data_IF_428432637352
#
_entry.id   IF_428432637352
#
_cell.length_a   1.000
_cell.length_b   1.000
_cell.length_c   1.000
_cell.angle_alpha   90.00
_cell.angle_beta   90.00
_cell.angle_gamma   90.00
#
_symmetry.space_group_name_H-M   'P 1'
#
loop_
_entity.id
_entity.type
_entity.pdbx_description
1 polymer ?
#
# COMPACT_ATOMS: atom_id res chain seq x y z
N UNK A 1 15.03 -14.88 18.83
CA UNK A 1 14.08 -14.76 17.64
C UNK A 1 13.27 -13.78 17.06
N UNK A 2 12.83 -12.72 18.17
CA UNK A 2 11.92 -11.35 17.96
C UNK A 2 12.47 -10.48 16.36
N UNK A 3 13.53 -10.84 16.11
CA UNK A 3 13.64 -9.47 15.22
C UNK A 3 13.64 -9.56 13.36
N UNK A 4 12.46 -10.77 13.21
CA UNK A 4 12.28 -10.80 11.98
C UNK A 4 10.69 -10.76 11.98
N UNK A 5 9.95 -10.68 12.97
CA UNK A 5 8.57 -11.15 13.65
C UNK A 5 8.10 -9.46 13.19
N UNK A 6 8.81 -8.89 13.42
CA UNK A 6 8.75 -6.95 13.00
C UNK A 6 8.83 -6.48 11.93
N UNK A 7 9.72 -7.15 10.82
CA UNK A 7 9.91 -6.41 9.94
C UNK A 7 9.02 -6.31 8.76
N UNK A 8 8.15 -7.39 8.12
CA UNK A 8 7.08 -7.22 7.53
C UNK A 8 6.14 -6.46 7.92
N UNK A 9 5.86 -6.58 9.22
CA UNK A 9 4.81 -5.73 9.82
C UNK A 9 5.19 -4.23 9.73
N UNK A 10 6.37 -4.16 9.87
CA UNK A 10 7.07 -2.72 9.61
C UNK A 10 6.91 -2.33 8.46
N UNK A 11 7.27 -2.79 7.14
CA UNK A 11 7.60 -2.72 5.56
C UNK A 11 6.08 -2.45 5.91
N UNK A 12 4.98 -3.15 5.39
CA UNK A 12 3.33 -2.14 5.70
C UNK A 12 3.52 -1.12 6.47
N UNK A 13 3.58 -0.66 6.97
CA UNK A 13 3.47 0.78 8.19
C UNK A 13 4.31 1.22 7.12
N UNK A 14 5.63 1.29 7.24
CA UNK A 14 6.34 2.18 5.94
C UNK A 14 5.22 2.35 4.30
N UNK A 15 4.97 1.69 3.81
CA UNK A 15 4.64 1.04 2.38
C UNK A 15 3.07 2.25 2.96
N UNK A 16 2.19 1.79 3.55
CA UNK A 16 1.58 3.21 4.10
C UNK A 16 1.84 4.33 4.35
N UNK A 17 2.32 4.36 5.19
CA UNK A 17 3.21 5.86 5.38
C UNK A 17 3.40 6.46 3.77
N UNK A 18 4.58 5.67 2.68
CA UNK A 18 4.82 6.33 1.66
C UNK A 18 3.36 6.88 0.52
N UNK A 19 2.24 5.46 0.76
CA UNK A 19 1.39 5.45 0.18
C UNK A 19 0.50 7.20 0.33
N UNK A 20 0.18 7.31 1.42
CA UNK A 20 -0.41 8.30 2.12
C UNK A 20 0.38 9.68 1.67
N UNK A 21 1.77 9.90 1.99
CA UNK A 21 3.01 11.18 1.44
C UNK A 21 2.22 11.46 0.18
N UNK A 22 2.18 10.40 -1.25
CA UNK A 22 2.33 10.02 -2.29
C UNK A 22 1.23 10.60 -3.18
N UNK A 23 -0.13 10.34 -2.41
CA UNK A 23 -1.73 10.52 -2.86
C UNK A 23 -1.83 12.14 -2.24
N UNK A 24 -1.12 12.94 -1.20
CA UNK A 24 -1.12 14.05 -0.66
C UNK A 24 -0.09 14.89 -1.67
N UNK A 25 0.75 14.56 -2.13
CA UNK A 25 1.82 15.47 -2.76
C UNK A 25 0.97 15.72 -4.35
N UNK A 26 0.59 14.57 -4.73
CA UNK A 26 -0.41 14.30 -5.63
C UNK A 26 -1.72 15.22 -5.94
N UNK A 27 -2.40 15.31 -4.98
CA UNK A 27 -3.26 16.02 -4.89
C UNK A 27 -2.91 17.76 -4.79
N UNK A 28 -1.78 18.25 -4.00
CA UNK A 28 -1.32 19.16 -4.25
C UNK A 28 -0.72 19.89 -5.56
N UNK A 29 -0.58 18.80 -6.11
CA UNK A 29 0.21 19.20 -7.55
C UNK A 29 -1.02 19.76 -8.78
N UNK A 30 -1.94 18.32 -8.20
CA UNK A 30 -3.00 18.99 -9.49
C UNK A 30 -4.42 19.76 -8.94
N UNK A 31 -4.32 19.91 -7.64
CA UNK A 31 -5.35 21.12 -7.17
C UNK A 31 -5.07 21.94 -6.07
N UNK A 32 -4.27 21.90 -5.19
CA UNK A 32 -3.40 22.48 -4.37
C UNK A 32 -3.89 21.98 -3.14
N UNK A 33 -3.43 22.35 -1.77
CA UNK A 33 -3.83 21.92 -0.31
C UNK A 33 -5.70 21.37 -0.21
N UNK A 34 -6.37 22.09 -1.12
CA UNK A 34 -7.90 21.91 -0.63
C UNK A 34 -8.38 20.40 -1.26
N UNK A 35 -7.48 20.13 -2.69
CA UNK A 35 -7.90 18.63 -3.55
C UNK A 35 -7.13 17.70 -2.05
N UNK A 36 -6.11 17.88 -1.88
CA UNK A 36 -5.38 17.02 -1.22
C UNK A 36 -5.98 16.91 0.16
N UNK A 37 -6.38 17.47 0.81
CA UNK A 37 -7.14 17.19 1.97
C UNK A 37 -8.33 16.35 1.77
N UNK A 38 -9.56 16.88 0.92
CA UNK A 38 -10.74 16.12 -0.10
C UNK A 38 -9.67 14.49 -0.04
N UNK A 39 -8.78 14.75 -0.99
CA UNK A 39 -8.62 13.23 -1.69
C UNK A 39 -8.29 12.30 -0.01
N UNK A 40 -7.19 12.64 0.84
CA UNK A 40 -7.12 11.98 1.64
C UNK A 40 -8.38 11.58 2.74
N UNK A 41 -8.99 12.54 2.42
CA UNK A 41 -10.59 12.23 3.34
C UNK A 41 -11.20 10.83 2.56
N UNK A 42 -11.08 11.07 0.81
CA UNK A 42 -12.06 10.00 0.40
C UNK A 42 -11.21 8.78 0.59
N UNK A 43 -9.79 8.77 0.63
CA UNK A 43 -8.97 7.15 0.58
C UNK A 43 -8.81 6.83 1.94
N UNK A 44 -9.20 7.40 2.83
CA UNK A 44 -8.70 6.90 4.40
C UNK A 44 -9.41 5.86 4.37
N UNK A 45 -10.90 5.65 4.45
CA UNK A 45 -11.71 4.65 4.40
C UNK A 45 -11.10 3.87 3.71
N UNK A 46 -10.63 3.41 2.13
CA UNK A 46 -10.18 2.45 1.36
C UNK A 46 -9.36 1.86 1.79
N UNK A 47 -7.94 2.86 2.14
CA UNK A 47 -6.87 2.74 2.49
C UNK A 47 -7.00 1.55 3.53
N UNK A 48 -8.04 1.78 4.77
CA UNK A 48 -7.97 0.68 5.76
C UNK A 48 -7.96 -0.37 5.51
N UNK A 49 -9.70 -0.70 4.46
CA UNK A 49 -9.76 -1.42 4.27
C UNK A 49 -8.83 -2.20 3.38
N UNK A 50 -7.42 -1.81 2.46
CA UNK A 50 -6.24 -2.45 2.19
C UNK A 50 -4.95 -2.96 2.68
N UNK A 51 -5.42 -1.43 4.39
CA UNK A 51 -4.29 -1.63 5.02
C UNK A 51 -4.47 -3.45 6.44
N UNK A 52 -5.52 -3.31 6.69
CA UNK A 52 -6.01 -4.28 7.74
C UNK A 52 -6.00 -5.88 7.11
N UNK A 53 -6.43 -6.11 6.48
CA UNK A 53 -6.41 -7.30 5.86
C UNK A 53 -4.67 -7.82 5.34
N UNK A 54 -3.97 -6.86 4.93
CA UNK A 54 -2.72 -7.24 5.12
C UNK A 54 -1.95 -7.14 6.15
N UNK A 55 -2.15 -6.67 7.22
CA UNK A 55 -1.57 -6.48 8.40
C UNK A 55 -1.97 -7.95 9.22
N UNK A 56 -2.94 -8.18 8.92
CA UNK A 56 -3.94 -9.62 9.61
C UNK A 56 -2.87 -10.66 8.74
N UNK A 57 -2.44 -10.92 7.17
CA UNK A 57 -2.06 -12.09 6.96
C UNK A 57 -0.49 -11.62 6.75
N UNK A 58 -0.05 -10.71 6.93
CA UNK A 58 1.72 -10.40 7.48
C UNK A 58 1.97 -11.22 8.74
N UNK A 59 0.84 -10.92 10.21
CA UNK A 59 0.73 -11.65 11.02
C UNK A 59 0.73 -13.32 10.96
N UNK A 60 -0.35 -13.46 10.08
CA UNK A 60 -0.16 -15.18 10.00
C UNK A 60 1.38 -15.22 8.78
N UNK A 61 1.24 -15.12 7.81
CA UNK A 61 2.88 -15.43 7.60
C UNK A 61 3.63 -15.07 8.69
N UNK A 62 3.79 -14.54 9.60
CA UNK A 62 4.82 -14.53 10.73
C UNK A 62 4.83 -15.44 11.51
N UNK A 63 3.53 -16.08 11.78
CA UNK A 63 3.41 -16.95 12.88
C UNK A 63 3.23 -18.25 12.73
N UNK A 64 2.59 -18.67 11.22
CA UNK A 64 2.53 -19.88 10.72
C UNK A 64 3.77 -20.47 9.44
N UNK A 65 4.26 -19.26 9.11
CA UNK A 65 5.15 -19.46 7.78
C UNK A 65 6.90 -19.43 8.29
N UNK A 66 7.64 -19.65 7.89
CA UNK A 66 9.38 -18.92 8.02
C UNK A 66 9.52 -18.11 7.32
N UNK A 67 9.69 -16.77 7.59
CA UNK A 67 9.89 -15.49 6.92
C UNK A 67 11.37 -15.60 5.76
N UNK A 68 11.19 -15.73 4.83
CA UNK A 68 11.74 -15.97 3.82
C UNK A 68 11.80 -14.56 2.92
N UNK A 69 13.11 -13.81 2.50
CA UNK A 69 13.08 -12.94 1.34
C UNK A 69 11.87 -12.69 0.10
N UNK A 70 11.78 -14.43 -0.25
CA UNK A 70 10.54 -14.56 -1.32
C UNK A 70 9.40 -14.03 -0.64
N UNK A 71 8.94 -14.49 0.82
CA UNK A 71 7.74 -14.39 1.56
C UNK A 71 6.98 -13.00 1.41
N UNK A 72 8.35 -12.40 1.80
CA UNK A 72 8.40 -10.91 2.57
C UNK A 72 7.81 -10.17 1.28
N UNK A 73 8.74 -10.33 0.13
CA UNK A 73 8.20 -9.69 -0.90
C UNK A 73 7.10 -9.82 -1.67
N UNK A 74 6.19 -10.76 -1.54
CA UNK A 74 5.05 -11.39 -2.04
C UNK A 74 4.24 -10.94 -0.71
N UNK A 75 4.48 -10.57 0.38
CA UNK A 75 3.18 -9.83 1.48
C UNK A 75 3.30 -8.17 1.03
N UNK A 76 4.45 -7.51 0.34
CA UNK A 76 4.40 -6.29 0.17
C UNK A 76 3.87 -5.80 -1.51
N UNK A 77 3.63 -6.70 -2.10
CA UNK A 77 3.25 -6.80 -3.18
C UNK A 77 1.36 -7.10 -2.98
N UNK A 78 1.41 -8.15 -2.16
CA UNK A 78 -0.21 -8.20 -1.86
C UNK A 78 -0.84 -6.98 -1.07
N UNK A 79 -0.18 -6.26 0.05
CA UNK A 79 -0.68 -5.30 0.65
C UNK A 79 -0.59 -4.08 -0.90
N UNK A 80 -0.09 -4.29 -2.13
CA UNK A 80 -0.20 -3.03 -3.03
C UNK A 80 -1.58 -3.36 -3.74
N UNK A 81 -1.58 -5.01 -4.44
CA UNK A 81 -2.91 -5.19 -4.59
C UNK A 81 -4.30 -5.00 -4.15
N UNK A 82 -4.10 -5.42 -2.55
CA UNK A 82 -5.42 -5.40 -1.88
C UNK A 82 -5.60 -3.60 -1.84
N UNK A 83 -4.94 -2.84 -1.42
CA UNK A 83 -4.54 -1.09 -1.99
C UNK A 83 -5.43 -1.16 -2.98
N UNK A 84 -4.66 -1.09 -4.11
CA UNK A 84 -5.01 -0.78 -5.14
C UNK A 84 -6.42 -1.10 -6.08
N UNK A 85 -6.66 -2.28 -5.70
CA UNK A 85 -8.21 -2.92 -5.58
C UNK A 85 -9.09 -1.71 -4.52
N UNK A 86 -8.97 -1.65 -3.01
CA UNK A 86 -9.74 -1.00 -2.53
C UNK A 86 -9.75 0.68 -3.09
N UNK A 87 -8.76 1.36 -3.64
CA UNK A 87 -8.49 2.65 -3.84
C UNK A 87 -9.36 2.85 -5.09
N UNK A 88 -9.40 1.59 -5.99
CA UNK A 88 -10.59 1.27 -7.02
C UNK A 88 -11.89 1.26 -6.80
N UNK A 89 -12.46 0.60 -5.51
CA UNK A 89 -13.89 0.29 -5.01
C UNK A 89 -14.33 1.52 -4.41
N UNK A 90 -13.39 1.78 -3.47
CA UNK A 90 -13.20 3.63 -3.07
C UNK A 90 -14.39 4.52 -4.22
N UNK A 91 -13.37 4.61 -5.09
CA UNK A 91 -13.78 5.66 -6.20
C UNK A 91 -15.03 5.50 -7.01
N UNK A 92 -15.39 4.44 -7.47
CA UNK A 92 -16.18 3.74 -7.67
C UNK A 92 -17.67 4.50 -6.47
N UNK A 93 -17.70 4.22 -5.16
CA UNK A 93 -18.47 3.91 -4.60
C UNK A 93 -18.84 5.40 -4.11
N UNK A 94 -17.73 6.29 -4.21
CA UNK A 94 -17.13 7.77 -3.79
C UNK A 94 -18.45 8.18 -4.56
N UNK A 95 -17.69 8.21 -6.14
CA UNK A 95 -19.00 8.81 -7.24
C UNK A 95 -20.24 8.48 -6.92
N UNK A 96 -20.72 7.42 -7.11
CA UNK A 96 -21.79 6.86 -6.69
C UNK A 96 -22.60 7.57 -5.70
N UNK A 97 -22.03 7.31 -4.64
CA UNK A 97 -22.66 8.48 -3.61
C UNK A 97 -23.01 9.88 -3.48
N UNK A 98 -21.65 10.43 -3.96
CA UNK A 98 -21.57 11.50 -4.20
C UNK A 98 -22.39 12.17 -5.42
N UNK A 99 -22.00 11.93 -6.44
CA UNK A 99 -22.45 12.19 -7.52
C UNK A 99 -24.24 11.42 -7.91
N UNK A 100 -24.56 10.68 -7.49
CA UNK A 100 -25.58 9.39 -7.84
C UNK A 100 -25.34 8.93 -9.01
N UNK A 101 -24.01 8.93 -9.64
CA UNK A 101 -23.48 8.30 -10.92
C UNK A 101 -22.06 7.20 -10.58
N UNK A 102 -22.39 6.33 -11.82
CA UNK A 102 -21.22 5.57 -11.56
C UNK A 102 -20.25 6.38 -12.37
N UNK A 103 -18.63 6.55 -11.77
CA UNK A 103 -17.40 7.04 -12.15
C UNK A 103 -17.39 6.77 -13.70
N UNK A 104 -16.86 8.27 -14.29
CA UNK A 104 -16.87 7.77 -16.15
C UNK A 104 -15.52 7.03 -16.15
N UNK A 105 -15.29 5.84 -17.12
CA UNK A 105 -14.16 5.41 -17.08
C UNK A 105 -12.85 5.65 -17.59
N UNK A 106 -12.73 7.10 -18.48
CA UNK A 106 -11.50 7.82 -18.32
C UNK A 106 -11.19 8.36 -17.18
N UNK A 107 -11.97 8.96 -15.75
CA UNK A 107 -11.17 9.39 -14.91
C UNK A 107 -10.46 8.19 -13.79
N UNK A 108 -11.99 6.79 -14.30
CA UNK A 108 -11.36 5.93 -13.04
C UNK A 108 -9.47 5.67 -13.77
N UNK A 109 -9.29 5.20 -14.96
CA UNK A 109 -8.36 5.14 -15.98
C UNK A 109 -7.52 6.05 -15.32
N UNK A 110 -7.61 7.38 -15.55
CA UNK A 110 -7.02 8.60 -14.52
C UNK A 110 -6.16 7.91 -13.05
N UNK A 111 -7.34 7.77 -11.91
CA UNK A 111 -7.04 7.31 -10.78
C UNK A 111 -6.14 6.33 -10.83
N UNK A 112 -6.02 5.18 -11.36
CA UNK A 112 -5.73 3.81 -11.29
C UNK A 112 -4.25 4.62 -11.55
N UNK A 113 -4.11 4.77 -13.20
CA UNK A 113 -2.56 5.15 -13.66
C UNK A 113 -1.78 5.93 -12.46
N UNK A 114 -2.42 7.41 -12.44
CA UNK A 114 -2.03 7.93 -11.01
C UNK A 114 -1.20 7.50 -9.96
N UNK A 115 -2.34 6.22 -9.44
CA UNK A 115 -1.92 5.74 -7.89
C UNK A 115 -1.07 4.40 -8.53
N UNK A 116 -0.94 3.74 -9.54
CA UNK A 116 -0.23 2.56 -9.79
C UNK A 116 1.11 3.20 -10.18
N UNK A 117 1.45 4.55 -10.53
CA UNK A 117 2.90 5.46 -11.21
C UNK A 117 3.38 6.21 -10.07
N UNK A 118 2.62 6.29 -9.06
CA UNK A 118 2.77 7.00 -7.70
C UNK A 118 3.29 5.93 -6.41
N UNK A 119 2.37 5.31 -6.54
CA UNK A 119 2.63 3.96 -5.06
C UNK A 119 3.19 2.40 -5.77
N UNK A 120 2.54 2.41 -6.87
CA UNK A 120 3.28 1.10 -7.46
C UNK A 120 4.79 0.95 -7.63
N UNK A 121 5.48 1.96 -8.00
CA UNK A 121 6.84 2.38 -8.01
C UNK A 121 7.68 2.17 -6.98
N UNK A 122 6.97 3.00 -5.76
CA UNK A 122 7.41 2.64 -4.22
C UNK A 122 7.44 1.51 -3.42
N UNK A 123 6.34 0.91 -3.57
CA UNK A 123 5.83 -0.43 -3.40
C UNK A 123 7.24 -1.57 -3.89
N UNK A 124 7.35 -1.11 -5.01
CA UNK A 124 8.94 -1.86 -5.47
C UNK A 124 9.94 -1.62 -4.37
N UNK A 125 10.12 -0.33 -4.16
CA UNK A 125 11.51 0.09 -3.80
C UNK A 125 11.16 -0.69 -2.19
N UNK A 126 10.02 -0.52 -1.25
CA UNK A 126 9.68 -1.07 -0.35
C UNK A 126 10.26 -2.96 0.05
N UNK A 127 9.65 -3.29 -1.36
CA UNK A 127 9.86 -4.57 -1.30
C UNK A 127 11.73 -4.90 -1.64
N UNK A 128 12.21 -4.45 -2.27
CA UNK A 128 13.78 -4.88 -2.35
C UNK A 128 14.41 -4.13 -1.39
N UNK A 129 14.12 -3.53 -0.51
CA UNK A 129 15.06 -2.84 0.82
C UNK A 129 14.27 -3.95 2.11
N UNK A 130 13.04 -4.55 1.55
CA UNK A 130 12.62 -5.77 2.59
C UNK A 130 13.86 -6.85 2.38
N UNK A 131 13.61 -7.18 0.85
CA UNK A 131 14.66 -8.17 0.56
C UNK A 131 16.11 -8.23 1.03
N UNK A 132 16.42 -7.25 0.37
CA UNK A 132 18.16 -6.76 0.90
C UNK A 132 18.26 -7.21 2.54
N UNK A 133 16.99 -6.64 3.01
CA UNK A 133 17.36 -6.67 5.19
C UNK A 133 17.27 -8.04 5.26
N UNK A 134 16.50 -8.63 4.81
CA UNK A 134 16.31 -10.33 5.29
C UNK A 134 17.28 -10.82 4.91
N UNK A 135 17.90 -10.52 3.62
CA UNK A 135 19.68 -11.52 3.12
C UNK A 135 20.31 -11.07 3.88
N UNK A 136 20.93 -10.02 4.57
CA UNK A 136 21.87 -10.01 5.60
C UNK A 136 21.51 -10.27 6.70
N UNK A 137 20.50 -10.38 7.03
CA UNK A 137 20.08 -11.14 8.47
C UNK A 137 20.22 -12.73 8.55
N UNK A 138 20.11 -13.17 7.22
CA UNK A 138 20.26 -14.30 7.18
C UNK A 138 21.41 -14.60 6.77
N UNK A 139 22.70 -14.10 6.69
CA UNK A 139 24.17 -14.06 6.82
C UNK A 139 25.01 -13.60 7.42
N UNK A 140 24.14 -12.93 8.69
CA UNK A 140 25.01 -12.69 9.80
C UNK A 140 24.67 -13.54 10.89
N UNK A 141 23.36 -14.49 10.58
CA UNK A 141 23.57 -15.65 11.17
C UNK A 141 23.92 -17.15 10.57
N UNK A 142 25.15 -17.26 9.89
CA UNK A 142 25.66 -18.05 9.38
C UNK A 142 27.19 -17.99 10.23
N UNK A 143 27.86 -16.62 10.62
CA UNK A 143 28.80 -16.50 10.91
C UNK A 143 28.59 -16.61 12.14
#
# INVERSE_FOLDING_TARGET
>A
MPHTSSLLCKAIIIETIIVVISVYILGIIYGGTDAADSIIGIIFIPLLAGVIPSFLIAKIIEKYIKLTSKNAIIGVLLFFVLTFISVNIGAIVFSFLEDGKWIDRHHLYEIREAFLYSCGIQTLGVAIWLGIKLDKIKQSSKN
#
